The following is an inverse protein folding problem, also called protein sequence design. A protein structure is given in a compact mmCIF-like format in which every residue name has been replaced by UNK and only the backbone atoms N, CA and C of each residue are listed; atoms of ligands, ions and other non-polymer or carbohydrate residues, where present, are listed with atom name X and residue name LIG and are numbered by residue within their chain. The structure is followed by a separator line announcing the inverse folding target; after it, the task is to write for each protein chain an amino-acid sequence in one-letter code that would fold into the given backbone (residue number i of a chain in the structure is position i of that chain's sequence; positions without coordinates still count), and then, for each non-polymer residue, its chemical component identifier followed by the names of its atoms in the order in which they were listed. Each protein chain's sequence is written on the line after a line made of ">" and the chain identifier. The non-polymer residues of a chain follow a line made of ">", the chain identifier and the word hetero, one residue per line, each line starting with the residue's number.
data_IF_922869177481
#
_entry.id   IF_922869177481
#
_cell.length_a   1.000
_cell.length_b   1.000
_cell.length_c   1.000
_cell.angle_alpha   90.00
_cell.angle_beta   90.00
_cell.angle_gamma   90.00
#
_symmetry.space_group_name_H-M   'P 1'
#
loop_
_entity.id
_entity.type
_entity.pdbx_description
1 polymer ?
#
# COMPACT_ATOMS: atom_id res chain seq x y z
N UNK A 1 50.18 -53.93 -32.11
CA UNK A 1 49.20 -54.16 -31.14
C UNK A 1 48.93 -53.38 -30.22
N UNK A 2 47.47 -52.77 -30.10
CA UNK A 2 47.44 -51.35 -29.23
C UNK A 2 46.66 -52.08 -28.04
N UNK A 3 47.00 -51.73 -26.89
CA UNK A 3 46.39 -52.43 -25.64
C UNK A 3 45.19 -51.50 -25.59
N UNK A 4 43.92 -52.01 -25.13
CA UNK A 4 42.68 -51.78 -25.19
C UNK A 4 43.11 -50.67 -23.74
N UNK A 5 41.90 -49.25 -23.64
CA UNK A 5 41.81 -48.28 -22.72
C UNK A 5 41.16 -49.13 -21.81
N UNK A 6 41.77 -49.33 -20.29
CA UNK A 6 41.32 -49.36 -18.80
C UNK A 6 39.76 -48.39 -18.61
N UNK A 7 38.96 -49.03 -19.02
CA UNK A 7 37.42 -48.06 -18.35
C UNK A 7 37.64 -48.58 -16.55
N UNK A 8 38.07 -47.45 -15.95
CA UNK A 8 37.75 -47.46 -14.64
C UNK A 8 36.43 -46.90 -14.35
N UNK A 9 35.99 -48.29 -13.66
CA UNK A 9 34.86 -47.92 -12.87
C UNK A 9 34.85 -46.80 -12.14
N UNK A 10 33.70 -46.17 -11.39
CA UNK A 10 33.63 -45.44 -10.25
C UNK A 10 33.41 -46.61 -8.74
N UNK A 11 34.12 -45.98 -7.83
CA UNK A 11 34.30 -46.58 -6.35
C UNK A 11 32.93 -46.11 -5.87
N UNK A 12 32.21 -47.23 -4.98
CA UNK A 12 31.02 -47.25 -3.96
C UNK A 12 30.93 -45.76 -3.25
N UNK A 13 32.33 -45.27 -2.61
CA UNK A 13 32.57 -44.65 -1.94
C UNK A 13 32.76 -43.17 -2.57
N UNK A 14 32.77 -43.33 -3.92
CA UNK A 14 32.69 -41.52 -4.49
C UNK A 14 31.75 -41.58 -4.97
N UNK A 15 30.72 -42.57 -5.43
CA UNK A 15 29.12 -42.30 -5.83
C UNK A 15 28.38 -41.57 -4.06
N UNK A 16 28.91 -42.50 -3.02
CA UNK A 16 28.49 -42.29 -1.81
C UNK A 16 28.81 -40.66 -1.23
N UNK A 17 29.49 -40.29 -1.52
CA UNK A 17 29.80 -38.67 -1.76
C UNK A 17 29.53 -37.83 -2.33
N UNK A 18 29.16 -38.39 -3.93
CA UNK A 18 28.70 -37.24 -4.72
C UNK A 18 27.41 -36.96 -4.38
N UNK A 19 26.30 -38.02 -3.42
CA UNK A 19 25.07 -38.24 -3.36
C UNK A 19 24.89 -37.40 -2.25
N UNK A 20 25.98 -37.47 -1.21
CA UNK A 20 25.53 -36.87 -0.09
C UNK A 20 26.04 -35.48 -0.26
N UNK A 21 27.21 -34.98 -0.87
CA UNK A 21 27.33 -33.58 -1.34
C UNK A 21 25.87 -33.15 -1.84
N UNK A 22 25.44 -33.85 -3.13
CA UNK A 22 24.47 -33.34 -4.48
C UNK A 22 23.09 -32.76 -3.00
N UNK A 23 23.10 -34.05 -2.31
CA UNK A 23 21.46 -33.95 -1.03
C UNK A 23 21.79 -32.71 -0.54
N UNK A 24 22.98 -32.35 -0.11
CA UNK A 24 22.84 -31.08 1.20
C UNK A 24 23.27 -29.95 0.31
N UNK A 25 23.21 -29.81 -1.07
CA UNK A 25 23.33 -28.99 -2.00
C UNK A 25 22.03 -28.61 -2.52
N UNK A 26 21.05 -29.40 -2.53
CA UNK A 26 19.56 -29.55 -2.50
C UNK A 26 19.06 -29.13 -1.66
N UNK A 27 19.50 -29.54 -0.65
CA UNK A 27 18.74 -29.50 0.85
C UNK A 27 18.71 -27.65 0.87
N UNK A 28 19.97 -27.10 1.01
CA UNK A 28 20.54 -25.54 0.79
C UNK A 28 19.86 -25.25 -0.06
N UNK A 29 19.34 -24.81 -1.19
CA UNK A 29 18.53 -24.39 -1.80
C UNK A 29 17.06 -24.85 -1.83
N UNK A 30 16.52 -25.53 -1.16
CA UNK A 30 15.44 -25.91 -1.09
C UNK A 30 14.98 -24.87 0.50
N UNK A 31 15.60 -24.66 1.27
CA UNK A 31 15.37 -23.98 2.20
C UNK A 31 15.53 -22.22 1.97
N UNK A 32 16.26 -21.67 1.02
CA UNK A 32 16.26 -20.17 0.73
C UNK A 32 14.77 -19.87 -0.22
N UNK A 33 14.39 -21.17 -0.81
CA UNK A 33 13.41 -20.70 -1.68
C UNK A 33 11.76 -20.25 -1.41
N UNK A 34 11.84 -20.22 0.20
CA UNK A 34 10.36 -19.44 1.10
C UNK A 34 10.83 -18.23 1.14
N UNK A 35 12.40 -17.77 1.60
CA UNK A 35 12.70 -16.80 1.89
C UNK A 35 12.53 -15.59 0.23
N UNK A 36 12.67 -16.13 -0.38
CA UNK A 36 13.14 -15.75 -1.65
C UNK A 36 11.58 -15.20 -2.37
N UNK A 37 10.41 -16.11 -2.37
CA UNK A 37 9.20 -15.61 -2.48
C UNK A 37 8.37 -14.75 -1.68
N UNK A 38 8.83 -14.73 -0.06
CA UNK A 38 8.03 -13.68 0.64
C UNK A 38 8.84 -12.52 0.18
N UNK A 39 9.67 -12.10 -0.01
CA UNK A 39 10.77 -11.21 -0.46
C UNK A 39 10.32 -10.87 -1.97
N UNK A 40 9.41 -11.41 -2.73
CA UNK A 40 9.16 -11.06 -4.12
C UNK A 40 7.98 -10.83 -3.87
N UNK A 41 7.18 -11.20 -3.04
CA UNK A 41 5.14 -10.97 -2.64
C UNK A 41 5.41 -9.57 -2.14
N UNK A 42 6.64 -9.35 -1.06
CA UNK A 42 6.75 -8.13 -0.57
C UNK A 42 6.90 -7.37 -1.14
N UNK A 43 8.04 -6.99 -2.07
CA UNK A 43 8.12 -6.44 -3.68
C UNK A 43 6.98 -5.85 -4.16
N UNK A 44 5.93 -7.09 -4.82
CA UNK A 44 5.25 -6.44 -5.69
C UNK A 44 4.42 -5.93 -4.55
N UNK A 45 3.54 -5.98 -3.59
CA UNK A 45 2.63 -5.58 -2.59
C UNK A 45 2.93 -3.64 -2.00
N UNK A 46 4.25 -3.49 -2.06
CA UNK A 46 4.32 -2.25 -2.03
C UNK A 46 4.25 -1.45 -3.20
N UNK A 47 5.04 -2.08 -4.83
CA UNK A 47 4.99 -1.38 -5.75
C UNK A 47 3.20 -1.08 -6.14
N UNK A 48 2.81 -2.00 -6.20
CA UNK A 48 0.96 -1.50 -5.97
C UNK A 48 0.92 -0.84 -4.98
N UNK A 49 0.89 -1.22 -3.71
CA UNK A 49 0.67 0.16 -2.63
C UNK A 49 1.22 1.59 -3.30
N UNK A 50 2.32 1.89 -3.79
CA UNK A 50 2.54 2.87 -4.41
C UNK A 50 2.07 3.57 -5.26
N UNK A 51 1.16 2.60 -6.24
CA UNK A 51 0.53 2.95 -7.35
C UNK A 51 -0.84 3.54 -6.70
N UNK A 52 -1.82 2.66 -6.30
CA UNK A 52 -2.91 2.91 -5.53
C UNK A 52 -2.75 4.59 -4.79
N UNK A 53 -1.77 4.28 -3.85
CA UNK A 53 -1.66 6.06 -3.42
C UNK A 53 -1.82 7.20 -4.52
N UNK A 54 -0.52 6.88 -5.30
CA UNK A 54 -0.32 7.82 -6.48
C UNK A 54 -1.78 8.11 -7.00
N UNK A 55 -2.60 7.24 -7.45
CA UNK A 55 -4.36 7.23 -7.72
C UNK A 55 -5.37 7.90 -6.46
N UNK A 56 -5.29 7.80 -5.39
CA UNK A 56 -5.49 8.30 -4.81
C UNK A 56 -5.42 9.92 -4.07
N UNK A 57 -4.16 10.19 -4.42
CA UNK A 57 -3.46 11.62 -4.62
C UNK A 57 -4.05 12.26 -5.93
N UNK A 58 -4.06 11.12 -7.03
CA UNK A 58 -4.28 12.37 -8.30
C UNK A 58 -5.63 12.68 -8.34
N UNK A 59 -6.84 11.46 -8.14
CA UNK A 59 -8.00 11.76 -7.10
C UNK A 59 -8.42 13.19 -6.32
N UNK A 60 -7.64 12.97 -5.38
CA UNK A 60 -7.97 14.28 -4.53
C UNK A 60 -7.39 15.54 -5.55
N UNK A 61 -6.97 15.90 -6.21
CA UNK A 61 -6.15 16.69 -7.25
C UNK A 61 -7.44 17.00 -7.86
N UNK A 62 -7.80 16.14 -8.46
CA UNK A 62 -9.38 16.41 -9.64
C UNK A 62 -10.54 16.40 -8.63
N UNK A 63 -10.62 16.75 -7.42
CA UNK A 63 -11.68 17.01 -6.23
C UNK A 63 -11.99 18.71 -6.46
N UNK A 64 -13.38 18.94 -6.81
CA UNK A 64 -13.43 20.06 -7.27
C UNK A 64 -13.48 21.15 -5.86
N UNK A 65 -12.84 22.71 -6.32
CA UNK A 65 -13.45 23.65 -5.06
C UNK A 65 -14.49 23.67 -4.60
N UNK A 66 -14.65 23.92 -2.99
CA UNK A 66 -15.74 24.04 -2.94
C UNK A 66 -16.42 25.54 -3.11
N UNK A 67 -17.86 25.53 -2.95
CA UNK A 67 -18.42 26.43 -3.47
C UNK A 67 -19.74 26.42 -2.56
N UNK A 68 -20.65 27.38 -2.75
CA UNK A 68 -21.79 28.35 -2.08
C UNK A 68 -22.68 26.94 -2.71
N UNK A 69 -22.04 26.24 -4.02
CA UNK A 69 -24.03 25.69 -4.17
C UNK A 69 -22.97 24.03 -3.69
N UNK A 70 -21.89 23.67 -3.59
CA UNK A 70 -21.24 22.46 -3.44
C UNK A 70 -19.96 22.34 -1.96
N UNK A 71 -20.50 23.00 -0.95
CA UNK A 71 -19.46 23.45 0.40
C UNK A 71 -18.83 22.16 0.69
N UNK A 72 -18.77 20.40 0.51
CA UNK A 72 -18.20 19.42 0.84
C UNK A 72 -17.71 18.88 -0.65
N UNK A 73 -17.40 19.10 -1.03
CA UNK A 73 -16.62 18.50 -2.08
C UNK A 73 -16.58 17.18 -2.00
N UNK A 74 -16.66 16.09 -2.92
CA UNK A 74 -16.44 14.92 -2.57
C UNK A 74 -15.09 14.44 -3.65
N UNK A 75 -13.95 13.36 -3.77
CA UNK A 75 -13.59 13.39 -4.93
C UNK A 75 -14.10 12.41 -5.41
N UNK A 76 -13.95 12.36 -6.77
CA UNK A 76 -14.74 11.39 -7.69
C UNK A 76 -14.73 10.16 -7.91
N UNK A 77 -13.80 9.45 -7.53
CA UNK A 77 -13.30 8.24 -8.05
C UNK A 77 -13.88 7.89 -6.09
N UNK A 78 -12.67 7.78 -5.10
CA UNK A 78 -13.27 7.51 -4.10
C UNK A 78 -13.96 7.92 -2.82
N UNK A 79 -14.58 9.30 -3.24
CA UNK A 79 -15.75 9.68 -2.46
C UNK A 79 -15.04 10.38 -0.92
N UNK A 80 -13.63 10.91 -1.13
CA UNK A 80 -13.12 11.49 -0.15
C UNK A 80 -13.10 12.81 -0.17
N UNK A 81 -14.45 13.38 0.98
CA UNK A 81 -14.89 14.47 1.46
C UNK A 81 -13.82 15.30 1.89
N UNK A 82 -13.45 16.41 1.21
CA UNK A 82 -12.98 17.77 1.43
C UNK A 82 -13.57 18.45 2.50
N UNK A 83 -13.53 18.86 3.41
CA UNK A 83 -13.93 19.32 4.71
C UNK A 83 -13.06 20.82 4.31
N UNK A 84 -13.80 21.71 4.08
CA UNK A 84 -13.35 23.23 3.92
C UNK A 84 -13.65 24.40 4.59
N UNK A 85 -14.65 23.84 5.81
CA UNK A 85 -15.76 25.05 6.92
C UNK A 85 -15.17 24.81 7.98
N UNK A 86 -13.81 23.70 8.00
CA UNK A 86 -13.51 23.81 9.95
C UNK A 86 -13.16 25.42 10.33
N UNK A 87 -13.57 25.86 11.18
CA UNK A 87 -12.82 26.82 12.08
C UNK A 87 -12.19 26.30 13.01
N UNK A 88 -12.38 25.59 13.21
CA UNK A 88 -11.21 24.81 14.37
C UNK A 88 -10.07 24.42 13.65
N UNK A 89 -9.09 24.61 14.78
CA UNK A 89 -7.92 24.06 14.61
C UNK A 89 -7.32 22.87 13.37
N UNK A 90 -6.09 23.20 12.58
CA UNK A 90 -5.75 21.81 11.63
C UNK A 90 -5.86 20.28 12.50
N UNK A 91 -7.49 20.26 12.74
CA UNK A 91 -7.16 18.52 13.33
C UNK A 91 -7.38 18.01 11.24
N UNK A 92 -6.65 17.20 11.15
CA UNK A 92 -6.75 16.32 9.79
C UNK A 92 -7.97 15.10 10.34
N UNK A 93 -8.61 15.42 8.63
CA UNK A 93 -9.74 14.37 8.74
C UNK A 93 -9.06 12.96 8.63
N UNK A 94 -9.22 11.75 9.17
CA UNK A 94 -9.27 10.53 9.32
C UNK A 94 -10.20 9.58 8.01
N UNK A 95 -10.12 9.77 7.01
CA UNK A 95 -10.64 9.00 6.48
C UNK A 95 -10.39 7.27 5.87
N UNK A 96 -10.82 6.16 6.19
CA UNK A 96 -10.52 4.83 5.79
C UNK A 96 -11.46 4.21 5.16
N UNK A 97 -10.70 3.53 3.99
CA UNK A 97 -11.55 2.72 3.07
C UNK A 97 -10.43 1.44 2.66
N UNK A 98 -11.37 0.33 2.01
CA UNK A 98 -10.78 -0.84 1.72
C UNK A 98 -10.76 -0.82 0.33
N UNK A 99 -10.10 -1.61 -0.28
CA UNK A 99 -9.07 -1.56 -1.72
C UNK A 99 -9.16 -3.04 -1.93
N UNK A 100 -9.49 -3.11 -3.41
CA UNK A 100 -8.84 -4.85 -4.16
C UNK A 100 -7.39 -4.77 -4.50
N UNK A 101 -7.16 -5.74 -5.17
CA UNK A 101 -5.39 -5.74 -5.45
C UNK A 101 -5.52 -4.23 -6.61
N UNK A 102 -6.46 -4.15 -7.60
CA UNK A 102 -6.11 -3.20 -8.01
C UNK A 102 -6.36 -1.50 -8.11
N UNK A 103 -7.04 -1.74 -6.76
CA UNK A 103 -6.92 -0.12 -6.31
C UNK A 103 -8.30 0.16 -6.12
N UNK A 104 -9.46 -0.24 -6.30
CA UNK A 104 -10.74 0.21 -6.45
C UNK A 104 -11.74 -0.52 -4.97
N UNK A 105 -12.14 0.96 -4.77
CA UNK A 105 -12.42 0.56 -3.53
C UNK A 105 -14.11 -0.57 -3.21
N UNK A 106 -13.87 -1.48 -2.08
CA UNK A 106 -14.43 -2.10 -2.37
C UNK A 106 -16.01 -2.32 -1.38
N UNK A 107 -15.81 -0.38 -0.90
CA UNK A 107 -16.84 -0.67 0.32
C UNK A 107 -17.31 0.99 0.90
N UNK A 108 -17.89 1.78 1.54
CA UNK A 108 -18.22 2.97 1.61
C UNK A 108 -16.65 3.40 2.44
N UNK A 109 -16.67 4.69 2.40
CA UNK A 109 -15.91 5.10 3.44
C UNK A 109 -16.32 5.44 5.15
N UNK A 110 -15.16 4.49 5.37
CA UNK A 110 -15.45 4.66 7.15
C UNK A 110 -16.43 3.70 6.98
N UNK A 111 -16.89 2.58 6.46
CA UNK A 111 -17.34 1.19 6.18
C UNK A 111 -16.54 0.11 7.03
N UNK A 112 -17.12 -0.96 7.50
CA UNK A 112 -16.78 -2.61 7.62
C UNK A 112 -15.79 -2.75 6.10
N UNK A 113 -15.38 -3.80 6.46
CA UNK A 113 -14.03 -4.45 5.70
C UNK A 113 -15.67 -5.49 4.98
N UNK A 114 -15.01 -5.30 3.45
CA UNK A 114 -15.28 -6.75 2.83
C UNK A 114 -14.32 -7.93 2.62
N UNK A 115 -14.92 -8.94 2.45
CA UNK A 115 -14.02 -10.05 1.92
C UNK A 115 -13.15 -9.99 0.77
N UNK A 116 -13.60 -9.24 -0.30
CA UNK A 116 -12.19 -8.86 -1.61
C UNK A 116 -11.29 -7.81 -0.56
N UNK A 117 -11.47 -7.50 -0.03
CA UNK A 117 -10.16 -6.04 0.59
C UNK A 117 -8.70 -6.72 0.58
N UNK A 118 -7.98 -6.30 -0.20
CA UNK A 118 -6.74 -6.51 0.19
C UNK A 118 -5.81 -5.25 1.03
N UNK A 119 -6.13 -4.00 0.59
CA UNK A 119 -5.66 -3.05 1.14
C UNK A 119 -6.77 -2.37 2.21
N UNK A 120 -5.98 -1.48 2.79
CA UNK A 120 -7.01 -0.59 4.31
C UNK A 120 -6.19 0.49 3.33
N UNK A 121 -6.65 1.54 3.37
CA UNK A 121 -6.04 3.10 3.04
C UNK A 121 -6.65 4.10 3.92
N UNK A 122 -5.40 4.49 4.77
CA UNK A 122 -6.38 5.31 5.62
C UNK A 122 -5.60 7.15 5.00
N UNK A 123 -6.66 7.74 4.94
CA UNK A 123 -5.94 8.82 4.33
C UNK A 123 -6.37 10.16 5.25
N UNK A 124 -5.34 10.97 5.85
CA UNK A 124 -5.49 11.74 7.02
C UNK A 124 -4.91 13.66 6.12
N UNK A 125 -6.56 13.89 5.50
CA UNK A 125 -6.43 15.37 5.01
C UNK A 125 -5.84 16.57 6.19
N UNK A 126 -5.16 17.41 5.82
CA UNK A 126 -4.93 18.71 6.80
C UNK A 126 -4.76 19.87 5.72
N UNK A 127 -5.76 20.51 6.50
CA UNK A 127 -6.01 21.60 5.69
C UNK A 127 -5.39 22.86 6.59
N UNK A 128 -4.26 23.64 6.17
CA UNK A 128 -3.60 24.79 7.28
C UNK A 128 -4.74 26.14 7.41
N UNK A 129 -5.03 26.29 8.74
CA UNK A 129 -5.65 27.42 9.03
C UNK A 129 -4.90 28.78 8.91
N UNK A 130 -5.96 29.78 8.39
CA UNK A 130 -4.67 31.35 8.55
C UNK A 130 -5.46 31.57 9.74
N UNK A 131 -5.27 32.75 10.66
CA UNK A 131 -5.71 33.01 12.11
C UNK A 131 -6.26 34.07 11.59
N UNK A 132 -6.97 34.82 10.88
CA UNK A 132 -7.97 36.00 10.43
C UNK A 132 -8.53 36.60 9.22
N UNK A 133 -9.01 35.23 8.62
CA UNK A 133 -9.62 35.20 7.88
C UNK A 133 -11.79 35.13 7.68
N UNK A 134 -12.54 36.18 8.23
CA UNK A 134 -13.80 35.78 8.35
C UNK A 134 -14.45 35.53 7.16
N UNK A 135 -13.69 34.81 5.81
CA UNK A 135 -14.50 34.09 5.03
C UNK A 135 -14.14 32.52 5.01
N UNK A 136 -15.59 32.06 4.48
CA UNK A 136 -15.55 30.50 4.77
C UNK A 136 -15.15 29.84 4.25
N UNK A 137 -14.70 30.52 2.92
CA UNK A 137 -13.83 29.72 1.62
C UNK A 137 -12.58 29.94 1.05
N UNK A 138 -11.56 29.27 1.68
CA UNK A 138 -10.02 29.34 1.36
C UNK A 138 -9.69 28.84 0.25
N UNK A 139 -9.54 29.20 -1.15
CA UNK A 139 -9.29 29.12 -2.57
C UNK A 139 -7.85 29.70 -2.24
N UNK A 140 -7.04 29.06 -2.98
CA UNK A 140 -5.92 28.55 -3.39
C UNK A 140 -4.67 28.06 -2.44
N UNK A 141 -4.49 27.08 -1.70
CA UNK A 141 -3.84 26.25 -0.03
C UNK A 141 -3.80 25.07 -0.72
N UNK A 142 -2.08 24.66 -0.64
CA UNK A 142 -1.88 23.49 -0.64
C UNK A 142 -3.00 23.02 1.12
N UNK A 143 -2.92 21.51 0.38
CA UNK A 143 -3.43 20.32 0.49
C UNK A 143 -2.89 19.38 1.34
N UNK A 144 -2.69 19.14 2.52
CA UNK A 144 -1.54 18.36 2.93
C UNK A 144 -2.30 16.80 3.29
N UNK A 145 -1.81 15.73 2.62
CA UNK A 145 -2.44 14.87 2.32
C UNK A 145 -1.53 13.54 2.74
N UNK A 146 -1.97 13.02 4.08
CA UNK A 146 -0.87 11.67 4.61
C UNK A 146 -1.69 10.37 3.88
N UNK A 147 -1.52 10.02 3.09
CA UNK A 147 -1.61 7.93 2.65
C UNK A 147 -1.17 7.24 3.19
N UNK A 148 -1.50 6.43 4.04
CA UNK A 148 -0.95 5.42 4.34
C UNK A 148 -1.71 4.08 4.21
N UNK A 149 -1.15 2.95 3.22
CA UNK A 149 -1.78 1.74 2.93
C UNK A 149 -1.03 0.80 3.99
N UNK A 150 -2.05 -0.22 4.06
CA UNK A 150 -1.48 -1.14 5.45
C UNK A 150 -2.03 -2.44 4.27
N UNK A 151 -1.52 -3.67 4.60
CA UNK A 151 -1.90 -4.88 4.19
C UNK A 151 -1.16 -6.19 5.24
N UNK A 152 -2.15 -7.18 5.42
CA UNK A 152 -3.48 -7.58 4.57
C UNK A 152 -4.83 -6.52 5.37
N UNK A 153 -5.43 -6.20 4.55
CA UNK A 153 -6.57 -5.33 5.12
C UNK A 153 -7.48 -5.90 6.52
N UNK A 154 -7.48 -7.28 6.04
CA UNK A 154 -8.30 -7.90 7.03
C UNK A 154 -7.49 -7.96 8.67
N UNK A 155 -6.44 -7.91 8.84
CA UNK A 155 -5.72 -7.65 10.50
C UNK A 155 -6.03 -6.53 10.81
N UNK A 156 -6.37 -5.35 9.77
CA UNK A 156 -6.83 -4.33 10.65
C UNK A 156 -7.91 -3.93 10.20
N UNK A 157 -9.50 -4.13 11.25
CA UNK A 157 -10.52 -3.74 10.70
C UNK A 157 -11.24 -2.37 11.53
N UNK A 158 -10.13 -1.80 11.92
CA UNK A 158 -10.89 -0.87 12.76
C UNK A 158 -10.78 0.41 11.39
N UNK A 159 -12.22 0.88 11.59
CA UNK A 159 -12.72 2.01 10.72
C UNK A 159 -12.57 3.63 11.03
N UNK A 160 -11.97 4.44 10.45
CA UNK A 160 -11.75 6.17 11.37
C UNK A 160 -10.37 6.19 11.82
N UNK A 161 -9.68 4.82 11.81
CA UNK A 161 -8.54 5.31 13.09
C UNK A 161 -7.38 4.83 12.19
N UNK A 162 -6.03 5.72 12.84
CA UNK A 162 -4.71 5.53 12.04
C UNK A 162 -4.70 3.13 12.31
N UNK A 163 -4.00 2.97 11.52
CA UNK A 163 -3.49 1.65 11.32
C UNK A 163 -3.04 1.17 12.93
N UNK A 164 -3.39 -0.11 13.25
CA UNK A 164 -2.73 -0.82 14.25
C UNK A 164 -2.32 -2.03 14.15
N UNK A 165 -2.82 -2.70 13.52
CA UNK A 165 -2.10 -4.24 13.07
C UNK A 165 -2.03 -4.59 11.17
N UNK A 166 -0.67 -4.45 11.01
CA UNK A 166 -0.47 -4.97 9.57
C UNK A 166 0.74 -5.40 9.51
N UNK A 167 0.90 -6.73 8.02
CA UNK A 167 2.65 -7.14 8.22
C UNK A 167 2.89 -6.19 6.97
N UNK A 168 2.29 -5.35 6.24
CA UNK A 168 3.26 -4.20 5.22
C UNK A 168 2.44 -3.44 5.51
N UNK A 169 3.32 -1.56 5.46
CA UNK A 169 2.81 -0.76 4.96
C UNK A 169 3.40 0.14 4.16
N UNK A 170 2.60 1.05 3.16
CA UNK A 170 2.91 1.87 2.67
C UNK A 170 2.94 3.17 2.65
N UNK A 171 3.60 4.72 2.76
CA UNK A 171 2.77 5.86 3.54
C UNK A 171 3.94 6.84 2.20
N UNK A 172 2.72 7.81 2.11
CA UNK A 172 3.49 9.21 1.07
C UNK A 172 2.71 10.19 1.84
N UNK A 173 3.77 11.29 2.28
CA UNK A 173 3.18 12.65 2.42
C UNK A 173 2.83 13.37 0.71
N UNK A 174 2.00 14.19 0.41
CA UNK A 174 1.85 14.94 -0.13
C UNK A 174 1.24 16.53 -0.23
N UNK A 175 1.80 17.39 -0.89
CA UNK A 175 0.53 18.79 -0.84
C UNK A 175 0.28 18.66 -2.31
N UNK A 176 -1.31 18.78 -2.36
CA UNK A 176 -2.24 18.84 -3.37
C UNK A 176 -2.59 20.13 -3.56
N UNK A 177 -2.27 21.02 -4.59
CA UNK A 177 -2.78 22.31 -4.99
C UNK A 177 -4.25 22.32 -6.08
N UNK A 178 -5.02 22.82 -5.81
CA UNK A 178 -6.53 22.43 -6.39
C UNK A 178 -6.71 23.80 -6.62
N UNK A 179 -6.51 23.69 -7.93
CA UNK A 179 -7.17 24.92 -8.39
C UNK A 179 -8.69 25.10 -8.87
#
# INVERSE_FOLDING_TARGET
>A
MTKPPQRRGFSLVEVSVAIAILSFCLLTLLALLPAGLISTTDSLQKTSAAGIASQIAADIRDTPLASSANPTPASPRYGLTLDTASTSVATGSTNTFYLDDTGNPTGAINASITSNSIYKATVVVTIPKMANSGSAYFYNRPTFVRIILTWPAQEDKTAGALPSHFQGSYESDTAVDRN
#
